data_IF_838934390948
#
_entry.id   IF_838934390948
#
_cell.length_a   1.000
_cell.length_b   1.000
_cell.length_c   1.000
_cell.angle_alpha   90.00
_cell.angle_beta   90.00
_cell.angle_gamma   90.00
#
_symmetry.space_group_name_H-M   'P 1'
#
loop_
_entity.id
_entity.type
_entity.pdbx_description
1 polymer ?
#
# COMPACT_ATOMS: atom_id res chain seq x y z
N UNK A 1 53.60 -8.63 -13.93
CA UNK A 1 52.18 -8.85 -14.65
C UNK A 1 51.78 -9.28 -13.42
N UNK A 2 50.28 -8.45 -13.21
CA UNK A 2 49.43 -8.92 -12.03
C UNK A 2 48.15 -9.71 -12.80
N UNK A 3 48.81 -11.32 -12.29
CA UNK A 3 48.03 -12.55 -12.95
C UNK A 3 46.46 -11.88 -12.42
N UNK A 4 45.93 -11.40 -11.75
CA UNK A 4 44.74 -11.21 -12.00
C UNK A 4 44.24 -10.43 -13.32
N UNK A 5 45.14 -9.31 -13.68
CA UNK A 5 44.72 -8.15 -14.94
C UNK A 5 45.02 -9.14 -16.17
N UNK A 6 45.53 -10.56 -16.12
CA UNK A 6 45.39 -10.74 -17.58
C UNK A 6 44.16 -11.89 -17.67
N UNK A 7 43.77 -12.95 -16.22
CA UNK A 7 42.74 -13.47 -15.92
C UNK A 7 41.62 -12.60 -16.67
N UNK A 8 41.54 -12.02 -16.14
CA UNK A 8 40.25 -10.61 -16.35
C UNK A 8 40.32 -9.91 -17.77
N UNK A 9 41.41 -9.81 -18.47
CA UNK A 9 41.55 -9.67 -19.84
C UNK A 9 41.24 -10.88 -20.88
N UNK A 10 41.54 -11.78 -20.44
CA UNK A 10 41.21 -12.92 -21.04
C UNK A 10 39.36 -13.63 -20.82
N UNK A 11 39.03 -12.89 -20.02
CA UNK A 11 37.40 -13.08 -19.50
C UNK A 11 36.46 -12.18 -20.70
N UNK A 12 37.36 -10.78 -20.68
CA UNK A 12 36.51 -9.54 -21.31
C UNK A 12 36.89 -10.46 -22.91
N UNK A 13 37.83 -10.54 -23.65
CA UNK A 13 38.08 -11.23 -24.86
C UNK A 13 37.10 -12.35 -24.85
N UNK A 14 36.67 -13.16 -24.12
CA UNK A 14 35.62 -13.99 -24.38
C UNK A 14 34.22 -13.86 -24.60
N UNK A 15 33.87 -11.95 -23.35
CA UNK A 15 32.74 -11.54 -23.33
C UNK A 15 32.66 -11.18 -25.43
N UNK A 16 33.80 -10.32 -25.49
CA UNK A 16 33.72 -9.87 -26.52
C UNK A 16 33.48 -10.44 -28.24
N UNK A 17 33.83 -11.52 -27.76
CA UNK A 17 33.70 -12.68 -29.20
C UNK A 17 32.65 -13.37 -29.16
N UNK A 18 31.82 -13.50 -27.94
CA UNK A 18 30.55 -14.22 -27.65
C UNK A 18 29.49 -12.51 -28.13
N UNK A 19 29.90 -12.17 -28.10
CA UNK A 19 28.77 -10.22 -28.51
C UNK A 19 29.43 -10.11 -29.94
N UNK A 20 30.39 -10.29 -30.44
CA UNK A 20 30.54 -10.07 -31.91
C UNK A 20 30.11 -11.33 -33.05
N UNK A 21 29.27 -12.56 -32.56
CA UNK A 21 28.76 -13.50 -32.94
C UNK A 21 27.72 -13.11 -33.80
N UNK A 22 27.83 -13.55 -34.93
CA UNK A 22 26.92 -13.43 -36.17
C UNK A 22 25.19 -13.35 -35.28
N UNK A 23 25.02 -14.12 -34.67
CA UNK A 23 23.65 -14.15 -34.36
C UNK A 23 23.47 -13.17 -33.07
N UNK A 24 24.28 -12.53 -32.81
CA UNK A 24 24.19 -11.28 -31.76
C UNK A 24 24.33 -9.77 -32.52
N UNK A 25 25.32 -9.74 -33.68
CA UNK A 25 25.74 -8.83 -34.11
C UNK A 25 26.35 -7.35 -34.11
N UNK A 26 26.84 -7.07 -32.88
CA UNK A 26 27.85 -5.95 -32.15
C UNK A 26 29.14 -5.69 -32.11
N UNK A 27 29.84 -5.51 -33.59
CA UNK A 27 31.17 -5.37 -33.69
C UNK A 27 31.65 -4.53 -32.02
N UNK A 28 31.91 -4.94 -31.70
CA UNK A 28 32.32 -4.28 -30.54
C UNK A 28 34.34 -4.35 -30.68
N UNK A 29 35.03 -3.15 -30.14
CA UNK A 29 36.78 -3.19 -30.31
C UNK A 29 37.04 -3.30 -28.34
N UNK A 30 37.94 -4.27 -28.54
CA UNK A 30 38.32 -3.82 -27.10
C UNK A 30 38.48 -2.78 -26.19
N UNK A 31 39.14 -1.54 -26.97
CA UNK A 31 39.33 -0.44 -26.42
C UNK A 31 37.50 0.09 -26.50
N UNK A 32 36.78 0.17 -27.09
CA UNK A 32 35.11 0.68 -27.50
C UNK A 32 34.92 -0.01 -26.32
N UNK A 33 34.74 -1.15 -25.73
CA UNK A 33 34.17 -2.06 -24.02
C UNK A 33 34.91 -1.19 -22.76
N UNK A 34 35.93 -0.67 -23.41
CA UNK A 34 36.79 -0.40 -22.06
C UNK A 34 36.18 0.80 -21.69
N UNK A 35 35.78 1.56 -22.78
CA UNK A 35 35.60 3.00 -22.60
C UNK A 35 33.81 3.10 -22.47
N UNK A 36 32.90 1.92 -22.93
CA UNK A 36 31.52 1.88 -22.70
C UNK A 36 31.30 1.29 -21.68
N UNK A 37 32.28 0.48 -20.77
CA UNK A 37 31.82 0.16 -19.22
C UNK A 37 30.98 -1.53 -19.69
N UNK A 38 31.31 -3.02 -19.26
CA UNK A 38 30.00 -3.90 -18.90
C UNK A 38 28.61 -3.84 -18.59
N UNK A 39 28.84 -2.64 -18.01
CA UNK A 39 27.06 -2.64 -18.06
C UNK A 39 26.48 -1.69 -18.99
N UNK A 40 27.02 -1.20 -19.82
CA UNK A 40 25.92 -0.59 -20.46
C UNK A 40 25.86 -1.67 -21.83
N UNK A 41 26.74 -2.34 -22.38
CA UNK A 41 26.90 -3.40 -23.21
C UNK A 41 25.59 -4.34 -22.68
N UNK A 42 25.71 -4.95 -21.08
CA UNK A 42 24.32 -5.31 -20.94
C UNK A 42 23.32 -5.03 -21.26
N UNK A 43 23.08 -4.01 -20.94
CA UNK A 43 21.54 -2.43 -21.04
C UNK A 43 21.71 -2.86 -22.67
N UNK A 44 22.16 -2.57 -23.59
CA UNK A 44 22.29 -2.80 -25.04
C UNK A 44 21.79 -3.91 -25.37
N UNK A 45 22.65 -5.21 -24.77
CA UNK A 45 21.88 -6.66 -25.05
C UNK A 45 20.75 -6.97 -24.70
N UNK A 46 20.35 -6.31 -22.99
CA UNK A 46 18.64 -6.35 -23.05
C UNK A 46 17.73 -5.23 -23.90
N UNK A 47 18.27 -4.19 -24.62
CA UNK A 47 17.81 -3.87 -25.31
C UNK A 47 17.45 -4.12 -26.68
N UNK A 48 18.42 -4.94 -27.04
CA UNK A 48 18.22 -6.21 -28.15
C UNK A 48 17.33 -7.35 -28.25
N UNK A 49 16.88 -7.40 -26.97
CA UNK A 49 16.35 -8.85 -26.06
C UNK A 49 17.15 -9.97 -26.11
N UNK A 50 18.21 -9.70 -26.17
CA UNK A 50 19.09 -10.99 -25.73
C UNK A 50 19.52 -11.19 -24.10
N UNK A 51 18.24 -11.35 -23.63
CA UNK A 51 18.47 -11.69 -22.13
C UNK A 51 19.09 -12.69 -21.49
N UNK A 52 19.22 -13.48 -22.37
CA UNK A 52 20.02 -14.68 -21.83
C UNK A 52 21.54 -14.77 -22.04
N UNK A 53 21.83 -14.45 -22.78
CA UNK A 53 23.43 -13.77 -23.16
C UNK A 53 23.68 -12.91 -22.33
N UNK A 54 22.71 -11.74 -22.43
CA UNK A 54 23.79 -11.06 -20.88
C UNK A 54 23.72 -11.30 -19.73
N UNK A 55 22.45 -12.61 -19.46
CA UNK A 55 22.39 -13.10 -17.77
C UNK A 55 23.73 -13.79 -18.00
N UNK A 56 24.02 -14.93 -19.23
CA UNK A 56 25.41 -15.41 -19.11
C UNK A 56 26.43 -14.99 -19.18
N UNK A 57 26.54 -13.72 -19.27
CA UNK A 57 27.73 -13.04 -19.39
C UNK A 57 27.98 -12.23 -18.20
N UNK A 58 27.03 -11.63 -17.54
CA UNK A 58 26.86 -11.09 -16.06
C UNK A 58 27.15 -12.41 -14.90
N UNK A 59 27.30 -13.34 -15.29
CA UNK A 59 27.59 -14.83 -14.24
C UNK A 59 28.43 -15.11 -14.39
N UNK A 60 29.01 -14.51 -16.02
CA UNK A 60 30.53 -15.29 -16.33
C UNK A 60 31.64 -14.23 -15.41
N UNK A 61 31.41 -13.06 -15.93
CA UNK A 61 31.87 -11.92 -15.41
C UNK A 61 32.03 -11.86 -13.63
N UNK A 62 31.14 -12.72 -13.24
CA UNK A 62 30.66 -12.29 -11.95
C UNK A 62 30.13 -11.00 -10.60
N UNK A 63 29.72 -10.49 -12.15
CA UNK A 63 29.37 -8.96 -11.30
C UNK A 63 27.80 -9.22 -10.41
N UNK A 64 28.43 -8.05 -9.60
CA UNK A 64 27.45 -7.97 -8.37
C UNK A 64 26.30 -8.74 -8.66
N UNK A 65 25.37 -9.25 -7.80
CA UNK A 65 23.50 -8.95 -8.38
C UNK A 65 22.91 -7.60 -8.58
N UNK A 66 23.53 -6.61 -7.89
CA UNK A 66 22.92 -4.95 -8.47
C UNK A 66 23.42 -4.79 -9.85
N UNK A 67 24.31 -5.12 -10.24
CA UNK A 67 24.94 -4.77 -11.46
C UNK A 67 24.86 -5.99 -12.40
N UNK A 68 24.48 -7.36 -12.34
CA UNK A 68 24.19 -7.87 -12.72
C UNK A 68 22.61 -8.21 -13.24
N UNK A 69 22.09 -9.51 -12.90
CA UNK A 69 20.95 -10.07 -12.87
C UNK A 69 19.93 -8.72 -12.47
N UNK A 70 20.02 -8.28 -11.36
CA UNK A 70 18.95 -6.89 -10.85
C UNK A 70 18.42 -6.31 -12.11
N UNK A 71 19.84 -5.55 -12.70
CA UNK A 71 19.64 -4.64 -13.74
C UNK A 71 18.61 -5.21 -15.34
N UNK A 72 18.99 -6.76 -15.10
CA UNK A 72 18.44 -7.03 -16.53
C UNK A 72 17.30 -7.58 -15.95
N UNK A 73 17.04 -8.47 -15.25
CA UNK A 73 15.53 -9.02 -15.02
C UNK A 73 14.48 -7.99 -15.04
N UNK A 74 14.14 -6.76 -14.29
CA UNK A 74 13.16 -5.81 -14.76
C UNK A 74 13.07 -5.28 -16.07
N UNK A 75 14.34 -5.06 -16.22
CA UNK A 75 13.78 -4.50 -18.24
C UNK A 75 13.13 -5.47 -18.94
N UNK A 76 13.78 -7.30 -18.90
CA UNK A 76 13.40 -7.93 -19.44
C UNK A 76 11.89 -8.43 -18.78
N UNK A 77 11.18 -8.17 -17.49
CA UNK A 77 9.88 -8.51 -17.14
C UNK A 77 9.11 -7.47 -17.76
N UNK A 78 9.46 -6.06 -17.86
CA UNK A 78 8.99 -5.31 -18.53
C UNK A 78 8.57 -5.23 -20.30
N UNK A 79 9.73 -6.07 -20.68
CA UNK A 79 9.28 -6.07 -22.10
C UNK A 79 8.06 -7.41 -22.00
N UNK A 80 8.56 -8.13 -21.05
CA UNK A 80 7.79 -9.50 -20.94
C UNK A 80 6.01 -9.02 -20.84
N UNK A 81 6.01 -8.15 -20.11
CA UNK A 81 4.71 -7.34 -19.89
C UNK A 81 3.88 -6.71 -21.38
N UNK A 82 5.19 -5.93 -21.64
CA UNK A 82 4.53 -5.61 -23.05
C UNK A 82 3.74 -6.58 -24.04
N UNK A 83 4.25 -7.67 -23.77
CA UNK A 83 3.87 -8.72 -24.83
C UNK A 83 2.13 -9.49 -24.22
N UNK A 84 1.48 -8.53 -25.61
CA UNK A 84 -0.09 -8.22 -25.34
C UNK A 84 -1.14 -9.96 -25.67
N UNK A 85 -0.03 -10.80 -26.53
CA UNK A 85 -0.96 -11.55 -26.81
C UNK A 85 -0.57 -13.31 -26.10
N UNK A 86 0.29 -12.83 -24.89
CA UNK A 86 0.54 -14.06 -24.45
C UNK A 86 -0.60 -13.75 -23.32
N UNK A 87 -1.19 -14.98 -22.66
CA UNK A 87 -1.50 -14.66 -21.50
C UNK A 87 -1.66 -14.46 -20.32
N UNK A 88 -2.52 -14.12 -19.55
CA UNK A 88 -1.76 -13.01 -18.30
C UNK A 88 -1.04 -13.80 -17.34
N UNK A 89 -1.60 -14.76 -17.05
CA UNK A 89 -1.68 -16.21 -15.44
C UNK A 89 0.12 -16.74 -16.34
N UNK A 90 0.38 -17.09 -17.62
CA UNK A 90 1.53 -16.88 -18.00
C UNK A 90 2.56 -16.37 -17.90
N UNK A 91 2.56 -15.02 -18.49
CA UNK A 91 3.55 -13.54 -18.15
C UNK A 91 3.68 -14.00 -16.65
N UNK A 92 2.63 -13.76 -15.52
CA UNK A 92 2.62 -13.57 -13.69
C UNK A 92 3.45 -14.61 -13.52
N UNK A 93 3.70 -16.10 -13.27
CA UNK A 93 3.89 -17.41 -13.72
C UNK A 93 5.39 -17.13 -13.56
N UNK A 94 6.08 -16.68 -14.90
CA UNK A 94 7.45 -16.91 -15.51
C UNK A 94 8.12 -15.41 -14.60
N UNK A 95 7.59 -14.51 -14.63
CA UNK A 95 7.76 -13.42 -13.87
C UNK A 95 8.44 -13.74 -12.22
N UNK A 96 7.16 -14.39 -11.73
CA UNK A 96 7.33 -15.08 -10.53
C UNK A 96 8.76 -16.17 -10.03
N UNK A 97 8.30 -17.09 -11.20
CA UNK A 97 9.54 -17.68 -10.89
C UNK A 97 10.80 -17.55 -10.92
N UNK A 98 10.98 -16.32 -12.57
CA UNK A 98 12.46 -15.63 -12.37
C UNK A 98 12.86 -14.62 -11.79
N UNK A 99 12.15 -14.40 -11.09
CA UNK A 99 12.29 -12.83 -9.94
C UNK A 99 12.44 -13.42 -8.92
N UNK A 100 11.66 -14.63 -8.24
CA UNK A 100 11.80 -14.99 -6.64
C UNK A 100 13.39 -15.42 -6.35
N UNK A 101 14.30 -15.28 -7.35
CA UNK A 101 15.58 -15.99 -7.20
C UNK A 101 16.39 -14.62 -6.36
N UNK A 102 15.87 -13.11 -6.61
CA UNK A 102 16.54 -11.97 -6.58
C UNK A 102 15.90 -11.24 -5.39
N UNK A 103 17.33 -11.06 -4.46
CA UNK A 103 16.54 -10.09 -3.72
C UNK A 103 16.55 -8.60 -3.85
N UNK A 104 15.45 -7.86 -3.87
CA UNK A 104 15.44 -6.72 -3.76
C UNK A 104 14.62 -6.09 -4.91
N UNK A 105 14.04 -7.04 -6.26
CA UNK A 105 13.23 -6.29 -6.97
C UNK A 105 12.19 -5.88 -6.32
N UNK A 106 11.73 -4.70 -7.01
CA UNK A 106 10.35 -4.12 -6.68
C UNK A 106 9.24 -4.63 -7.63
N UNK A 107 8.59 -5.28 -7.50
CA UNK A 107 7.62 -5.87 -8.44
C UNK A 107 6.26 -4.53 -9.01
N UNK A 108 6.52 -3.28 -7.81
CA UNK A 108 5.56 -2.69 -7.71
C UNK A 108 5.61 -2.09 -9.16
N UNK A 109 7.14 -1.39 -9.68
CA UNK A 109 7.58 -0.85 -10.44
C UNK A 109 6.98 -1.52 -12.06
N UNK A 110 7.24 -3.17 -11.90
CA UNK A 110 6.71 -3.64 -12.99
C UNK A 110 4.89 -3.75 -13.04
N UNK A 111 4.27 -3.67 -11.93
CA UNK A 111 2.84 -3.68 -12.52
C UNK A 111 2.68 -2.27 -12.33
N UNK A 112 3.12 -1.18 -12.52
CA UNK A 112 3.05 -0.11 -12.82
C UNK A 112 3.02 0.00 -14.34
N UNK A 113 4.50 -0.68 -15.07
CA UNK A 113 4.26 -1.14 -16.57
C UNK A 113 3.25 -1.98 -16.81
N UNK A 114 2.62 -2.56 -16.26
CA UNK A 114 1.40 -3.44 -16.61
C UNK A 114 0.36 -2.70 -16.46
N UNK A 115 0.20 -1.76 -15.67
CA UNK A 115 -0.81 -0.71 -15.80
C UNK A 115 -0.89 0.08 -17.39
N UNK A 116 0.32 0.57 -17.28
CA UNK A 116 0.30 1.30 -18.49
C UNK A 116 0.39 0.67 -19.98
N UNK A 117 0.46 -0.46 -19.77
CA UNK A 117 0.15 -1.86 -20.92
C UNK A 117 -1.33 -1.53 -21.25
N UNK A 118 -2.03 -1.53 -20.41
CA UNK A 118 -3.38 -2.01 -20.35
C UNK A 118 -4.10 -3.21 -19.12
N UNK A 119 -3.12 -3.74 -18.83
CA UNK A 119 -3.39 -5.07 -18.10
C UNK A 119 -3.18 -5.33 -17.05
N UNK A 120 -4.70 -5.19 -16.52
CA UNK A 120 -5.01 -4.07 -15.38
C UNK A 120 -4.77 -5.65 -14.32
N UNK A 121 -5.71 -6.81 -14.82
CA UNK A 121 -5.23 -8.35 -14.42
C UNK A 121 -4.29 -9.03 -13.83
N UNK A 122 -2.67 -8.20 -15.00
CA UNK A 122 -1.53 -9.08 -14.82
C UNK A 122 -0.79 -8.03 -13.45
N UNK A 123 -1.15 -6.40 -13.70
CA UNK A 123 -0.78 -5.89 -12.31
C UNK A 123 -0.97 -5.79 -10.94
N UNK A 124 -2.31 -6.78 -10.83
CA UNK A 124 -2.97 -7.13 -9.76
C UNK A 124 -2.01 -8.35 -9.37
N UNK A 125 -1.93 -9.27 -10.15
CA UNK A 125 -1.39 -10.44 -9.68
C UNK A 125 0.20 -10.03 -9.75
N UNK A 126 0.81 -9.19 -10.37
CA UNK A 126 2.26 -9.14 -9.50
C UNK A 126 1.77 -8.53 -8.59
N UNK A 127 1.27 -7.51 -8.12
CA UNK A 127 1.42 -6.97 -6.72
C UNK A 127 0.67 -7.37 -5.57
N UNK A 128 0.28 -9.34 -5.52
CA UNK A 128 0.21 -9.77 -4.66
C UNK A 128 1.81 -9.98 -3.90
N UNK A 129 2.55 -10.58 -5.26
CA UNK A 129 3.91 -11.01 -5.09
C UNK A 129 5.14 -10.05 -4.20
N UNK A 130 4.77 -8.79 -4.09
CA UNK A 130 5.34 -7.83 -3.25
C UNK A 130 4.87 -7.67 -1.95
N UNK A 131 6.01 -8.05 -1.10
CA UNK A 131 6.03 -7.72 0.16
C UNK A 131 5.81 -6.10 0.67
N UNK A 132 5.88 -5.42 0.26
CA UNK A 132 5.83 -4.29 0.83
C UNK A 132 4.54 -3.66 0.40
N UNK A 133 4.00 -3.42 1.30
CA UNK A 133 2.45 -2.36 1.26
C UNK A 133 2.01 -1.29 0.81
N UNK A 134 3.18 -0.57 1.50
CA UNK A 134 3.93 1.04 1.26
C UNK A 134 4.11 1.01 -0.41
N UNK A 135 4.12 -0.18 -1.17
CA UNK A 135 4.42 0.23 -2.19
C UNK A 135 3.26 -0.61 -3.09
N UNK A 136 2.46 -1.68 -2.60
CA UNK A 136 1.03 -2.23 -2.87
C UNK A 136 0.44 -1.45 -3.00
N UNK A 137 -0.49 -1.23 -1.92
CA UNK A 137 -1.32 -0.05 -1.36
C UNK A 137 -1.62 0.66 -2.32
N UNK A 138 -0.72 1.84 -2.85
CA UNK A 138 -1.07 2.98 -3.36
C UNK A 138 -1.69 2.63 -5.08
N UNK A 139 -0.83 1.43 -5.71
CA UNK A 139 -1.17 1.06 -6.64
C UNK A 139 -2.64 0.31 -6.74
N UNK A 140 -2.98 -0.48 -6.17
CA UNK A 140 -4.54 -1.53 -5.82
C UNK A 140 -5.24 -0.35 -6.06
N UNK A 141 -4.91 1.00 -5.06
CA UNK A 141 -6.08 2.11 -4.94
C UNK A 141 -6.18 2.82 -6.59
N UNK A 142 -4.95 2.90 -7.48
CA UNK A 142 -5.14 3.55 -8.13
C UNK A 142 -5.28 2.72 -9.25
N UNK A 143 -5.77 1.51 -9.30
CA UNK A 143 -6.43 0.63 -10.18
C UNK A 143 -7.89 0.36 -9.91
N UNK A 144 -8.40 1.07 -8.90
CA UNK A 144 -9.90 1.20 -8.42
C UNK A 144 -10.54 0.01 -7.67
N UNK A 145 -8.92 -1.22 -6.81
CA UNK A 145 -9.61 -2.21 -5.68
C UNK A 145 -8.86 -1.82 -4.76
N UNK A 146 -9.82 -0.92 -4.18
CA UNK A 146 -9.94 0.20 -3.05
C UNK A 146 -10.72 -1.15 -1.85
N UNK A 147 -11.51 -2.53 -1.78
CA UNK A 147 -11.46 -2.88 -0.72
C UNK A 147 -10.48 -4.02 -0.53
N UNK A 148 -9.20 -4.56 -1.49
CA UNK A 148 -8.22 -5.30 -1.54
C UNK A 148 -7.64 -4.58 -1.01
N UNK A 149 -7.10 -3.12 -1.94
CA UNK A 149 -6.20 -2.26 -0.97
C UNK A 149 -6.40 -1.83 0.42
N UNK A 150 -7.91 -1.79 1.18
CA UNK A 150 -7.86 -1.94 2.31
C UNK A 150 -7.24 -3.24 3.16
N UNK A 151 -7.92 -4.06 2.48
CA UNK A 151 -7.33 -5.42 3.28
C UNK A 151 -6.26 -5.87 3.56
N UNK A 152 -4.79 -5.21 2.82
CA UNK A 152 -3.99 -5.28 2.60
C UNK A 152 -2.84 -4.22 3.63
N UNK A 153 -3.76 -3.17 4.08
CA UNK A 153 -3.11 -1.85 4.58
C UNK A 153 -3.65 -2.34 5.65
N UNK A 154 -5.03 -3.10 6.07
CA UNK A 154 -5.37 -3.78 7.46
C UNK A 154 -3.68 -4.35 7.98
N UNK A 155 -3.66 -5.94 7.01
CA UNK A 155 -2.34 -6.93 7.15
C UNK A 155 -1.61 -6.24 7.39
N UNK A 156 -1.02 -5.35 6.89
CA UNK A 156 0.21 -4.20 7.05
C UNK A 156 0.26 -4.03 8.42
N UNK A 157 -0.68 -3.57 9.22
CA UNK A 157 -0.62 -2.78 10.55
C UNK A 157 -0.33 -1.48 10.53
N UNK A 158 -0.20 -1.15 9.45
CA UNK A 158 0.28 1.10 8.96
C UNK A 158 -1.07 1.19 9.15
N UNK A 159 -1.04 2.09 10.03
CA UNK A 159 -2.39 2.76 10.44
C UNK A 159 -2.42 4.24 8.79
N UNK A 160 -1.68 4.53 8.34
CA UNK A 160 -1.27 6.08 7.63
C UNK A 160 -1.58 5.33 6.46
N UNK A 161 -1.44 3.82 6.00
CA UNK A 161 -2.23 3.12 4.49
C UNK A 161 -3.60 2.79 5.16
N UNK A 162 -3.73 2.71 5.98
CA UNK A 162 -5.63 2.60 6.36
C UNK A 162 -6.23 4.08 6.10
N UNK A 163 -5.58 4.87 6.59
CA UNK A 163 -6.24 6.40 6.63
C UNK A 163 -6.28 6.82 5.17
N UNK A 164 -5.05 6.54 4.16
CA UNK A 164 -5.14 6.53 2.63
C UNK A 164 -6.14 5.92 2.26
N UNK A 165 -5.88 4.97 2.34
CA UNK A 165 -7.15 4.29 1.50
C UNK A 165 -8.96 5.06 2.48
N UNK A 166 -9.03 5.10 3.10
CA UNK A 166 -10.28 5.67 3.78
C UNK A 166 -10.48 6.86 3.24
N UNK A 167 -9.09 7.90 3.07
CA UNK A 167 -9.67 9.11 2.92
C UNK A 167 -9.75 8.98 1.26
N UNK A 168 -9.11 7.90 0.35
CA UNK A 168 -9.22 7.57 -0.97
C UNK A 168 -10.83 7.30 -1.36
N UNK A 169 -11.50 6.65 -0.46
CA UNK A 169 -12.58 6.08 -0.15
C UNK A 169 -13.94 7.26 -0.25
N UNK A 170 -13.36 8.32 0.86
CA UNK A 170 -14.06 9.63 1.09
C UNK A 170 -14.51 10.12 -0.40
N UNK A 171 -13.26 10.24 -0.94
CA UNK A 171 -13.34 11.35 -2.47
C UNK A 171 -13.99 10.22 -3.08
N UNK A 172 -13.98 9.39 -3.67
CA UNK A 172 -14.31 8.72 -4.79
C UNK A 172 -16.05 7.79 -4.42
N UNK A 173 -16.61 7.42 -3.12
CA UNK A 173 -17.52 6.50 -3.08
C UNK A 173 -17.86 7.14 -1.26
N UNK A 174 -18.40 8.52 -1.15
CA UNK A 174 -18.50 8.76 0.21
C UNK A 174 -19.76 8.36 0.63
N UNK A 175 -20.90 7.57 -0.35
CA UNK A 175 -22.10 7.28 0.13
C UNK A 175 -22.05 5.88 0.87
N UNK A 176 -20.72 4.93 0.08
CA UNK A 176 -20.58 3.50 0.30
C UNK A 176 -19.54 3.13 1.46
N UNK A 177 -19.00 4.28 1.68
CA UNK A 177 -17.52 4.34 2.60
C UNK A 177 -18.16 3.70 3.80
N UNK A 178 -19.38 4.24 4.81
CA UNK A 178 -19.50 4.09 6.25
C UNK A 178 -20.01 2.13 6.01
N UNK A 179 -20.75 1.73 4.57
CA UNK A 179 -20.74 0.14 4.22
C UNK A 179 -19.48 -0.71 4.32
N UNK A 180 -18.23 -0.04 3.86
CA UNK A 180 -17.57 -1.06 3.44
C UNK A 180 -16.46 -1.09 4.71
N UNK A 181 -16.62 0.38 5.49
CA UNK A 181 -15.38 0.27 6.74
C UNK A 181 -16.04 -0.82 7.46
N UNK A 182 -17.17 -1.23 7.93
CA UNK A 182 -18.42 -1.64 8.56
C UNK A 182 -17.59 -3.07 8.11
N UNK A 183 -17.65 -3.55 7.54
CA UNK A 183 -16.89 -4.66 7.11
C UNK A 183 -15.78 -5.67 7.54
N UNK A 184 -14.97 -3.96 7.96
CA UNK A 184 -13.56 -4.16 8.42
C UNK A 184 -13.06 -3.50 10.22
N UNK A 185 -13.45 -4.55 11.26
CA UNK A 185 -13.54 -4.06 12.50
C UNK A 185 -12.01 -3.19 12.39
N UNK A 186 -11.05 -3.13 12.46
CA UNK A 186 -10.36 -2.63 12.39
C UNK A 186 -10.29 -1.08 11.78
N UNK A 187 -10.39 -1.26 10.94
CA UNK A 187 -10.78 -0.11 9.92
C UNK A 187 -11.96 1.03 10.04
N UNK A 188 -12.83 0.12 10.64
CA UNK A 188 -14.03 0.86 11.62
C UNK A 188 -13.40 1.82 12.90
N UNK A 189 -12.56 1.10 13.88
CA UNK A 189 -12.03 1.80 15.04
C UNK A 189 -11.50 2.78 14.24
N UNK A 190 -10.56 2.78 13.46
CA UNK A 190 -9.93 3.99 13.17
C UNK A 190 -10.97 4.82 12.78
N UNK A 191 -11.76 4.52 11.74
CA UNK A 191 -12.82 5.75 11.27
C UNK A 191 -13.32 6.50 12.33
N UNK A 192 -13.83 5.62 13.35
CA UNK A 192 -14.85 6.37 14.65
C UNK A 192 -14.10 6.90 15.68
N UNK A 193 -12.62 6.75 15.59
CA UNK A 193 -11.64 7.71 16.17
C UNK A 193 -10.93 9.16 15.20
N UNK A 194 -10.83 9.00 13.79
CA UNK A 194 -11.04 10.22 13.57
C UNK A 194 -12.74 10.88 13.02
N UNK A 195 -13.67 10.51 13.02
CA UNK A 195 -14.51 10.84 13.28
C UNK A 195 -15.08 11.81 14.73
N UNK A 196 -14.22 11.39 15.56
CA UNK A 196 -14.42 11.46 16.76
C UNK A 196 -13.64 13.04 16.95
N UNK A 197 -12.45 13.45 16.72
CA UNK A 197 -11.68 14.46 16.23
C UNK A 197 -12.38 15.27 15.32
N UNK A 198 -12.59 15.26 14.43
CA UNK A 198 -13.05 16.00 13.09
C UNK A 198 -14.38 16.23 12.99
N UNK A 199 -15.52 15.59 13.26
CA UNK A 199 -16.90 15.71 13.27
C UNK A 199 -17.60 14.86 13.94
N UNK A 200 -18.36 15.34 15.21
CA UNK A 200 -18.64 15.00 16.28
C UNK A 200 -20.60 14.38 15.90
N UNK A 201 -20.99 14.96 15.07
CA UNK A 201 -22.18 14.67 14.25
C UNK A 201 -22.25 13.68 13.39
N UNK A 202 -21.03 13.50 12.60
CA UNK A 202 -21.33 12.03 12.02
C UNK A 202 -21.15 11.47 12.75
N UNK A 203 -19.97 11.35 13.46
CA UNK A 203 -19.53 9.86 14.51
C UNK A 203 -21.26 9.84 15.25
N UNK A 204 -22.11 10.96 15.78
CA UNK A 204 -23.22 10.41 16.61
C UNK A 204 -24.13 9.84 15.47
N UNK A 205 -24.51 9.72 14.11
CA UNK A 205 -25.14 9.18 13.29
C UNK A 205 -25.09 7.89 13.04
N UNK A 206 -23.18 7.62 12.91
CA UNK A 206 -22.92 6.28 13.13
C UNK A 206 -23.08 5.15 14.37
N UNK A 207 -23.29 6.02 15.49
CA UNK A 207 -23.48 5.49 16.66
C UNK A 207 -24.79 5.36 16.64
N UNK A 208 -26.03 5.91 16.41
CA UNK A 208 -27.52 5.82 16.08
C UNK A 208 -27.55 4.73 15.08
N UNK A 209 -26.76 4.39 13.88
CA UNK A 209 -26.98 3.37 13.14
C UNK A 209 -26.58 2.01 13.43
N UNK A 210 -25.99 1.90 14.67
CA UNK A 210 -25.29 0.87 15.23
C UNK A 210 -26.26 0.22 16.33
N UNK A 211 -26.99 1.20 16.65
CA UNK A 211 -27.98 0.96 18.35
C UNK A 211 -27.45 1.04 19.27
N UNK A 212 -25.42 1.89 19.21
CA UNK A 212 -24.85 2.11 20.13
C UNK A 212 -25.12 3.28 21.19
N UNK A 213 -26.14 3.12 21.81
CA UNK A 213 -26.60 4.19 22.90
C UNK A 213 -25.80 5.14 24.00
N UNK A 214 -24.29 3.97 24.42
CA UNK A 214 -23.23 4.42 24.60
C UNK A 214 -22.51 5.58 23.91
N UNK A 215 -21.84 4.97 23.03
CA UNK A 215 -21.24 5.73 22.08
C UNK A 215 -22.20 7.54 21.99
N UNK A 216 -22.97 7.37 21.53
CA UNK A 216 -24.53 8.73 21.71
C UNK A 216 -24.13 9.88 22.30
N UNK A 217 -24.18 8.94 23.46
CA UNK A 217 -24.00 9.53 25.09
C UNK A 217 -23.22 10.12 25.21
N UNK A 218 -21.72 9.60 25.16
CA UNK A 218 -20.17 10.20 24.83
C UNK A 218 -20.62 11.34 24.04
N UNK A 219 -20.40 10.90 22.66
CA UNK A 219 -20.49 12.41 21.80
C UNK A 219 -21.29 13.33 22.64
N UNK A 220 -22.55 13.40 23.28
CA UNK A 220 -23.37 14.61 23.86
C UNK A 220 -22.60 15.20 24.96
N UNK A 221 -21.78 14.25 25.54
CA UNK A 221 -21.29 14.83 26.29
C UNK A 221 -20.13 15.38 25.88
N UNK A 222 -18.77 15.15 24.83
CA UNK A 222 -17.83 15.97 24.64
C UNK A 222 -18.72 17.35 24.14
N UNK A 223 -19.90 17.10 23.23
CA UNK A 223 -20.52 18.52 23.04
C UNK A 223 -21.09 19.71 23.67
N UNK A 224 -21.38 18.96 25.60
CA UNK A 224 -21.21 19.70 26.16
C UNK A 224 -20.64 20.67 27.05
N UNK A 225 -18.80 19.59 26.71
CA UNK A 225 -17.76 20.44 27.17
C UNK A 225 -17.40 21.59 26.12
N UNK A 226 -17.55 21.41 24.94
CA UNK A 226 -17.22 22.31 24.21
C UNK A 226 -18.60 23.57 23.73
N UNK A 227 -19.56 23.47 24.81
CA UNK A 227 -20.61 24.70 25.15
C UNK A 227 -20.65 25.61 25.86
N UNK A 228 -20.16 26.94 26.01
CA UNK A 228 -19.78 27.99 26.99
C UNK A 228 -21.25 28.48 27.76
N UNK A 229 -22.06 27.96 27.28
CA UNK A 229 -23.44 28.41 27.97
C UNK A 229 -23.75 27.21 29.00
N UNK A 230 -24.18 27.61 29.83
CA UNK A 230 -24.56 26.57 31.43
C UNK A 230 -25.96 25.73 30.71
N UNK A 231 -27.08 26.28 30.64
CA UNK A 231 -28.44 25.79 30.38
C UNK A 231 -28.14 24.92 28.97
N UNK A 232 -27.08 24.99 28.13
CA UNK A 232 -27.10 24.09 26.89
C UNK A 232 -26.38 22.88 27.14
N UNK A 233 -25.17 23.30 28.05
CA UNK A 233 -24.46 22.43 28.44
C UNK A 233 -25.74 21.20 29.37
N UNK A 234 -26.80 22.03 30.57
CA UNK A 234 -27.30 21.09 31.13
C UNK A 234 -28.34 20.31 30.05
N UNK A 235 -28.51 21.02 29.08
CA UNK A 235 -29.53 20.65 28.03
C UNK A 235 -29.17 19.00 27.02
N UNK A 236 -28.02 19.10 26.84
CA UNK A 236 -26.84 18.13 26.15
C UNK A 236 -26.38 16.94 27.63
N UNK A 237 -26.30 17.45 28.18
CA UNK A 237 -26.17 16.25 29.39
C UNK A 237 -27.29 15.78 30.04
N UNK A 238 -28.62 16.24 29.70
CA UNK A 238 -29.97 15.56 30.24
C UNK A 238 -30.44 14.38 28.79
N UNK A 239 -29.85 15.02 27.34
CA UNK A 239 -29.53 13.93 26.41
C UNK A 239 -29.19 12.64 26.78
N UNK A 240 -27.66 13.44 27.54
CA UNK A 240 -26.80 11.98 27.59
C UNK A 240 -27.35 11.41 27.88
N UNK A 241 -28.00 11.30 29.23
CA UNK A 241 -28.52 10.30 30.25
C UNK A 241 -30.02 9.86 29.81
N UNK A 242 -30.58 10.62 28.60
CA UNK A 242 -31.92 9.74 28.21
C UNK A 242 -31.29 8.71 27.21
N UNK A 243 -30.18 8.64 26.45
CA UNK A 243 -29.48 7.63 25.00
C UNK A 243 -28.81 6.72 26.48
N UNK A 244 -28.26 7.10 27.62
CA UNK A 244 -27.76 5.82 28.66
C UNK A 244 -28.86 4.73 29.19
N UNK A 245 -30.09 5.71 28.95
CA UNK A 245 -31.07 5.06 30.16
C UNK A 245 -31.90 4.19 28.72
N UNK A 246 -31.85 4.26 27.72
CA UNK A 246 -32.30 3.95 26.53
C UNK A 246 -31.57 2.91 26.05
N UNK A 247 -30.23 2.63 26.35
CA UNK A 247 -29.40 1.26 26.17
C UNK A 247 -29.50 0.41 27.43
N UNK A 248 -29.50 0.75 28.41
CA UNK A 248 -29.64 0.09 29.84
C UNK A 248 -30.56 -1.47 29.77
N UNK A 249 -30.65 -2.47 28.75
CA UNK A 249 -31.29 -3.53 28.70
C UNK A 249 -30.30 -4.22 29.71
N UNK A 250 -29.36 -3.75 30.62
CA UNK A 250 -28.75 -5.13 31.48
C UNK A 250 -27.70 -4.27 32.39
N UNK A 251 -28.06 -3.17 32.83
CA UNK A 251 -27.61 -2.51 33.91
C UNK A 251 -25.79 -2.08 33.59
N UNK A 252 -25.68 -2.26 32.27
CA UNK A 252 -24.00 -1.89 32.21
C UNK A 252 -23.85 -0.76 31.71
N UNK A 253 -25.02 0.63 31.64
CA UNK A 253 -24.72 1.98 31.57
C UNK A 253 -25.32 2.51 32.82
N UNK A 254 -25.60 1.91 33.80
CA UNK A 254 -26.49 3.26 35.17
C UNK A 254 -24.96 3.30 35.92
N UNK A 255 -24.27 3.29 36.14
CA UNK A 255 -22.89 3.92 36.30
C UNK A 255 -23.06 5.03 35.52
N UNK A 256 -22.83 5.35 34.28
CA UNK A 256 -22.66 6.28 33.46
C UNK A 256 -23.57 6.90 33.87
N UNK A 257 -24.89 6.63 33.45
CA UNK A 257 -25.98 7.36 34.25
C UNK A 257 -25.78 8.02 35.45
N UNK A 258 -25.75 7.15 36.26
CA UNK A 258 -25.28 8.29 37.94
C UNK A 258 -24.38 9.04 37.91
N UNK A 259 -23.30 8.82 37.10
CA UNK A 259 -22.32 9.36 36.81
C UNK A 259 -22.93 11.14 35.85
N UNK A 260 -23.50 11.03 35.19
CA UNK A 260 -23.92 12.59 33.90
C UNK A 260 -24.92 13.04 34.58
N UNK A 261 -25.42 12.38 35.86
CA UNK A 261 -26.70 12.81 36.72
C UNK A 261 -26.44 13.72 37.74
N UNK A 262 -25.11 13.27 38.36
CA UNK A 262 -24.23 13.97 39.64
C UNK A 262 -23.92 15.00 39.01
N UNK A 263 -23.05 15.10 37.94
CA UNK A 263 -22.70 16.31 37.09
C UNK A 263 -23.66 17.60 37.01
N UNK A 264 -24.58 17.05 36.26
CA UNK A 264 -25.79 17.85 36.81
C UNK A 264 -26.01 18.50 37.93
N UNK A 265 -26.50 17.95 38.53
CA UNK A 265 -26.71 18.36 40.56
C UNK A 265 -25.67 19.25 40.86
N UNK A 266 -23.98 19.00 40.81
CA UNK A 266 -23.08 20.11 40.93
C UNK A 266 -23.14 21.08 40.03
N UNK A 267 -22.93 21.06 38.94
CA UNK A 267 -23.52 22.20 38.13
C UNK A 267 -24.68 23.26 38.84
N UNK A 268 -25.47 22.85 38.94
CA UNK A 268 -26.96 23.45 39.10
C UNK A 268 -26.38 24.12 40.96
N UNK A 269 -25.95 23.19 41.59
CA UNK A 269 -25.03 23.88 42.92
C UNK A 269 -24.29 24.92 42.54
N UNK A 270 -23.23 24.89 42.12
CA UNK A 270 -22.20 25.91 41.37
C UNK A 270 -22.48 27.48 40.88
N UNK A 271 -23.89 27.52 40.11
CA UNK A 271 -24.50 28.44 39.40
C UNK A 271 -25.18 29.12 40.92
N UNK A 272 -25.61 28.72 42.13
CA UNK A 272 -26.29 29.29 42.80
C UNK A 272 -25.16 29.90 43.91
N UNK A 273 -24.21 29.29 43.49
CA UNK A 273 -22.98 29.96 44.55
C UNK A 273 -22.91 31.37 43.81
#
# INVERSE_FOLDING_TARGET
>A
MNPNSFVETCRLLRVLNAVRDHMVGLPLTYLQLQCLLVYVLLDRLVLWQHNYLALKIAKFLRLQEPEGAGRILPHWAYYKVAQLHIRTDEVAKAISENLASLPGILYSEIARKAVDCGRQDLAIKLLDCEPRASEQVPILVELGQEERALVKAIESGDTDLVYMVMLKLKEMKPMHLDMIIRAYPVAWSLYLKVCKEWDLQKLESLHDQEDNFAGIAECKIIESYKTSRPEQRTACLQAAVAKYKQGSKKGSNDFCTAQTDDQMRLMRYQLKL
#
